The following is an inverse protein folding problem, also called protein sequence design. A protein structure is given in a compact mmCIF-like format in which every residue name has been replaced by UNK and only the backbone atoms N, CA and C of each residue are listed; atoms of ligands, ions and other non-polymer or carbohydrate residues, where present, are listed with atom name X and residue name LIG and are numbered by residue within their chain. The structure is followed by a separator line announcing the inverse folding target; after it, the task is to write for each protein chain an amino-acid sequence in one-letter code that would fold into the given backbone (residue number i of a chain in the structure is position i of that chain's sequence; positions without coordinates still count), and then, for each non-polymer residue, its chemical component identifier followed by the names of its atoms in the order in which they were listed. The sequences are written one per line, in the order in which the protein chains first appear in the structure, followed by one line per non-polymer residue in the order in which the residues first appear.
data_IF_772058895634
#
_entry.id   IF_772058895634
#
_cell.length_a   1.000
_cell.length_b   1.000
_cell.length_c   1.000
_cell.angle_alpha   90.00
_cell.angle_beta   90.00
_cell.angle_gamma   90.00
#
_symmetry.space_group_name_H-M   'P 1'
#
loop_
_entity.id
_entity.type
_entity.pdbx_description
1 polymer ?
#
# COMPACT_ATOMS: atom_id res chain seq x y z
N UNK A 1 -18.45 3.46 -7.57
CA UNK A 1 -17.50 3.65 -6.29
C UNK A 1 -16.27 3.51 -6.95
N UNK A 2 -15.11 2.74 -7.90
CA UNK A 2 -13.98 2.72 -7.92
C UNK A 2 -13.33 3.98 -8.40
N UNK A 3 -13.73 4.93 -9.67
CA UNK A 3 -13.60 6.32 -10.16
C UNK A 3 -13.36 6.99 -8.76
N UNK A 4 -14.42 6.79 -8.00
CA UNK A 4 -14.48 8.26 -7.17
C UNK A 4 -13.37 7.93 -5.91
N UNK A 5 -13.33 6.90 -5.68
CA UNK A 5 -12.37 6.51 -4.66
C UNK A 5 -10.56 6.56 -5.47
N UNK A 6 -10.47 6.04 -6.58
CA UNK A 6 -9.40 6.52 -7.09
C UNK A 6 -8.86 7.92 -7.24
N UNK A 7 -9.89 8.72 -7.68
CA UNK A 7 -9.88 10.78 -8.05
C UNK A 7 -9.59 10.71 -6.11
N UNK A 8 -9.97 10.32 -5.02
CA UNK A 8 -9.68 10.99 -3.68
C UNK A 8 -8.56 10.41 -3.49
N UNK A 9 -7.44 9.18 -3.68
CA UNK A 9 -6.62 8.75 -3.03
C UNK A 9 -5.19 9.50 -4.08
N UNK A 10 -5.65 9.09 -5.44
CA UNK A 10 -4.66 9.95 -6.25
C UNK A 10 -4.41 11.66 -5.63
N UNK A 11 -5.58 12.51 -5.96
CA UNK A 11 -5.50 13.81 -5.31
C UNK A 11 -4.36 14.25 -4.83
N UNK A 12 -3.65 13.33 -3.38
CA UNK A 12 -3.16 13.53 -2.46
C UNK A 12 -1.44 13.84 -3.64
N UNK A 13 -1.20 13.29 -4.73
CA UNK A 13 0.25 13.56 -5.32
C UNK A 13 0.07 14.02 -6.48
N UNK A 14 -1.41 13.80 -7.30
CA UNK A 14 -1.68 14.11 -8.74
C UNK A 14 -2.58 14.82 -9.32
N UNK A 15 -2.73 16.07 -9.83
CA UNK A 15 -4.35 16.27 -10.34
C UNK A 15 -4.96 15.45 -10.74
N UNK A 16 -6.13 15.41 -10.72
CA UNK A 16 -7.07 14.77 -11.10
C UNK A 16 -8.98 15.31 -11.53
N UNK A 17 -9.01 15.02 -12.70
CA UNK A 17 -10.48 15.47 -13.24
C UNK A 17 -11.12 14.27 -13.98
N UNK A 18 -12.71 14.49 -13.77
CA UNK A 18 -13.42 13.59 -14.92
C UNK A 18 -13.50 15.22 -15.84
N UNK A 19 -13.62 13.70 -16.90
CA UNK A 19 -13.57 14.57 -18.54
C UNK A 19 -15.03 14.50 -18.78
N UNK A 20 -15.79 14.88 -20.26
CA UNK A 20 -17.12 15.41 -20.25
C UNK A 20 -17.41 13.66 -20.68
N UNK A 21 -16.51 12.56 -20.94
CA UNK A 21 -16.86 11.22 -21.53
C UNK A 21 -17.18 10.17 -20.28
N UNK A 22 -16.87 10.42 -18.91
CA UNK A 22 -16.74 9.81 -17.42
C UNK A 22 -15.34 9.18 -17.63
N UNK A 23 -14.33 10.03 -18.18
CA UNK A 23 -12.63 9.34 -17.59
C UNK A 23 -11.81 10.20 -16.46
N UNK A 24 -11.71 9.63 -15.61
CA UNK A 24 -11.10 10.13 -14.38
C UNK A 24 -9.19 10.35 -15.42
N UNK A 25 -9.27 11.80 -15.63
CA UNK A 25 -7.71 12.75 -16.14
C UNK A 25 -6.70 12.42 -14.82
N UNK A 26 -5.86 11.90 -15.57
CA UNK A 26 -4.64 11.84 -13.63
C UNK A 26 -3.41 13.23 -14.49
N UNK A 27 -3.08 13.88 -14.05
CA UNK A 27 -1.35 15.16 -15.01
C UNK A 27 -0.93 14.81 -13.17
N UNK A 28 0.06 15.43 -13.71
CA UNK A 28 1.36 16.17 -12.63
C UNK A 28 2.50 17.36 -13.28
N UNK A 29 1.94 18.51 -12.50
CA UNK A 29 2.72 19.49 -13.32
C UNK A 29 2.82 20.03 -14.25
N UNK A 30 0.86 20.27 -14.72
CA UNK A 30 0.27 19.96 -16.18
C UNK A 30 0.34 19.48 -16.82
N UNK A 31 1.24 18.24 -17.13
CA UNK A 31 1.55 17.15 -18.07
C UNK A 31 0.75 16.20 -17.64
N UNK A 32 -0.47 15.60 -19.15
CA UNK A 32 -1.23 14.41 -18.46
C UNK A 32 -0.91 12.79 -18.66
N UNK A 33 -0.81 12.89 -17.72
CA UNK A 33 -0.08 11.03 -17.26
C UNK A 33 -1.25 9.80 -17.77
N UNK A 34 -2.08 9.65 -17.50
CA UNK A 34 -3.10 8.49 -18.13
C UNK A 34 -4.69 9.02 -17.86
N UNK A 35 -5.55 8.16 -18.23
CA UNK A 35 -7.06 8.02 -18.12
C UNK A 35 -6.96 7.01 -17.68
N UNK A 36 -8.28 6.88 -16.63
CA UNK A 36 -8.71 5.90 -16.36
C UNK A 36 -10.25 5.67 -16.12
N UNK A 37 -10.67 4.87 -16.38
CA UNK A 37 -11.91 4.23 -16.98
C UNK A 37 -12.95 4.06 -15.55
N UNK A 38 -14.39 4.04 -15.54
CA UNK A 38 -15.06 3.42 -14.52
C UNK A 38 -15.00 2.10 -14.02
N UNK A 39 -14.24 1.36 -14.94
CA UNK A 39 -14.22 -0.30 -14.68
C UNK A 39 -12.64 -0.32 -14.63
N UNK A 40 -12.03 0.45 -14.38
CA UNK A 40 -10.54 0.85 -13.67
C UNK A 40 -9.60 0.10 -15.40
N UNK A 41 -10.01 0.90 -16.78
CA UNK A 41 -9.11 0.12 -17.41
C UNK A 41 -8.66 1.28 -17.71
N UNK A 42 -7.25 1.42 -18.08
CA UNK A 42 -6.02 2.53 -17.78
C UNK A 42 -5.11 2.73 -19.38
N UNK A 43 -4.86 3.88 -19.47
CA UNK A 43 -4.41 4.39 -20.88
C UNK A 43 -3.84 5.67 -20.26
N UNK A 44 -2.33 4.89 -21.17
CA UNK A 44 -0.91 6.09 -20.70
C UNK A 44 -0.96 6.55 -22.11
N UNK A 45 -0.41 7.45 -22.42
CA UNK A 45 0.32 8.46 -23.73
C UNK A 45 1.70 7.74 -23.93
N UNK A 46 1.38 6.70 -24.85
CA UNK A 46 2.46 5.47 -25.19
C UNK A 46 3.41 6.29 -25.96
N UNK A 47 3.14 7.88 -26.91
CA UNK A 47 3.79 8.32 -27.54
C UNK A 47 5.10 9.27 -27.36
N UNK A 48 5.85 9.51 -25.75
CA UNK A 48 6.06 10.17 -25.37
C UNK A 48 7.75 9.26 -24.76
N UNK A 49 8.62 9.57 -25.41
CA UNK A 49 10.31 9.16 -24.83
C UNK A 49 10.10 9.56 -23.38
N UNK A 50 9.64 8.57 -22.33
CA UNK A 50 9.05 8.52 -21.26
C UNK A 50 10.50 8.33 -20.34
N UNK A 51 10.62 9.67 -19.62
CA UNK A 51 11.45 9.61 -18.59
C UNK A 51 11.68 8.85 -17.64
N UNK A 52 12.59 8.23 -16.67
CA UNK A 52 12.14 7.33 -16.05
C UNK A 52 11.20 7.76 -14.83
N UNK A 53 10.95 9.28 -14.98
CA UNK A 53 10.02 9.70 -13.42
C UNK A 53 8.85 9.73 -14.34
N UNK A 54 8.79 9.55 -15.03
CA UNK A 54 7.54 9.62 -15.75
C UNK A 54 7.09 7.88 -15.79
N UNK A 55 8.34 6.82 -15.64
CA UNK A 55 7.83 5.69 -15.68
C UNK A 55 6.91 5.44 -14.21
N UNK A 56 7.78 5.89 -13.61
CA UNK A 56 7.77 5.98 -11.69
C UNK A 56 6.65 6.66 -11.29
N UNK A 57 5.82 7.21 -11.89
CA UNK A 57 4.55 8.19 -11.89
C UNK A 57 3.63 6.81 -12.10
N UNK A 58 3.61 6.43 -13.81
CA UNK A 58 2.61 5.76 -14.27
C UNK A 58 2.37 4.12 -12.91
N UNK A 59 4.13 3.95 -13.07
CA UNK A 59 3.81 2.34 -12.07
C UNK A 59 3.08 2.66 -10.90
N UNK A 60 3.44 4.14 -9.99
CA UNK A 60 2.63 4.28 -8.71
C UNK A 60 1.29 4.53 -9.22
N UNK A 61 0.53 4.92 -9.99
CA UNK A 61 -0.72 5.64 -10.27
C UNK A 61 -1.17 3.35 -10.47
N UNK A 62 -0.82 3.08 -11.41
CA UNK A 62 -0.93 1.48 -11.97
C UNK A 62 -0.96 0.54 -10.31
N UNK A 63 -0.17 0.35 -9.33
CA UNK A 63 -0.32 0.12 -8.42
C UNK A 63 -1.39 0.86 -7.13
N UNK A 64 -1.51 2.03 -7.20
CA UNK A 64 -2.94 2.42 -6.47
C UNK A 64 -4.22 1.47 -7.17
N UNK A 65 -4.48 1.84 -8.91
CA UNK A 65 -5.46 1.10 -9.63
C UNK A 65 -5.70 -0.30 -8.74
N UNK A 66 -4.95 -1.22 -8.64
CA UNK A 66 -4.67 -2.40 -8.62
C UNK A 66 -4.74 -2.76 -7.18
N UNK A 67 -4.51 -2.08 -6.15
CA UNK A 67 -4.93 -1.80 -4.69
C UNK A 67 -6.68 -1.47 -4.46
N UNK A 68 -6.72 -0.46 -5.21
CA UNK A 68 -8.20 0.10 -4.90
C UNK A 68 -9.43 -1.02 -5.88
N UNK A 69 -8.77 -1.66 -6.95
CA UNK A 69 -9.60 -2.33 -6.78
C UNK A 69 -10.31 -3.76 -6.58
N UNK A 70 -9.25 -4.07 -6.02
CA UNK A 70 -9.03 -4.88 -4.88
C UNK A 70 -9.90 -5.11 -3.74
N UNK A 71 -9.87 -4.16 -3.26
CA UNK A 71 -10.50 -3.88 -2.01
C UNK A 71 -12.07 -3.16 -2.23
N UNK A 72 -12.26 -2.57 -3.15
CA UNK A 72 -13.57 -2.58 -3.82
C UNK A 72 -14.32 -3.58 -4.05
N UNK A 73 -13.51 -4.61 -5.29
CA UNK A 73 -14.08 -5.79 -5.30
C UNK A 73 -14.68 -6.39 -4.46
N UNK A 74 -13.91 -6.68 -3.58
CA UNK A 74 -14.17 -7.23 -2.08
C UNK A 74 -15.42 -6.66 -1.41
N UNK A 75 -15.41 -5.47 -0.84
CA UNK A 75 -16.69 -4.77 -0.43
C UNK A 75 -17.70 -4.60 -1.24
N UNK A 76 -17.84 -4.86 -2.69
CA UNK A 76 -18.85 -5.10 -3.26
C UNK A 76 -19.50 -6.25 -3.35
N UNK A 77 -19.23 -7.20 -2.74
CA UNK A 77 -19.12 -8.96 -2.76
C UNK A 77 -19.37 -8.81 -1.08
N UNK A 78 -18.85 -8.47 -0.48
CA UNK A 78 -18.89 -8.86 0.86
C UNK A 78 -20.38 -8.74 1.67
N UNK A 79 -20.86 -9.49 2.54
CA UNK A 79 -22.07 -9.90 3.49
C UNK A 79 -21.76 -8.39 4.65
N UNK A 80 -22.80 -7.82 4.67
CA UNK A 80 -23.24 -7.03 5.75
C UNK A 80 -22.88 -7.82 7.14
N UNK A 81 -22.09 -6.93 7.77
CA UNK A 81 -22.27 -7.42 9.23
C UNK A 81 -23.40 -7.40 9.81
N UNK A 82 -23.58 -8.26 11.04
CA UNK A 82 -25.00 -8.56 11.47
C UNK A 82 -25.01 -7.91 12.92
N UNK A 83 -24.34 -6.71 13.33
CA UNK A 83 -24.47 -6.28 14.48
C UNK A 83 -24.88 -5.13 14.27
N UNK A 84 -25.88 -4.54 15.05
CA UNK A 84 -27.13 -3.48 14.81
C UNK A 84 -26.12 -2.72 14.25
N UNK A 85 -24.41 -1.88 15.37
CA UNK A 85 -23.58 -0.80 15.59
C UNK A 85 -22.63 -0.99 14.61
N UNK A 86 -22.72 -1.98 13.48
CA UNK A 86 -21.88 -1.84 12.97
C UNK A 86 -22.18 -2.37 11.61
N UNK A 87 -23.95 -2.11 11.37
CA UNK A 87 -24.61 -2.85 10.20
C UNK A 87 -24.15 -2.02 8.97
N UNK A 88 -23.42 -0.71 8.95
CA UNK A 88 -23.24 -0.11 7.61
C UNK A 88 -21.76 -0.58 7.22
N UNK A 89 -21.34 -1.25 7.98
CA UNK A 89 -19.74 -2.12 7.56
C UNK A 89 -19.95 -3.45 6.89
N UNK A 90 -19.64 -3.94 5.60
CA UNK A 90 -19.52 -5.37 5.27
C UNK A 90 -17.65 -5.68 5.50
N UNK A 91 -17.87 -7.00 5.90
CA UNK A 91 -17.03 -8.29 6.43
C UNK A 91 -16.59 -8.46 5.44
N UNK A 92 -14.83 -7.91 4.84
CA UNK A 92 -14.09 -8.26 3.87
C UNK A 92 -13.40 -9.50 4.05
N UNK A 93 -12.97 -9.81 5.04
CA UNK A 93 -12.40 -10.95 5.44
C UNK A 93 -12.39 -11.75 7.12
N UNK A 94 -12.28 -13.02 7.39
CA UNK A 94 -12.59 -13.42 8.58
C UNK A 94 -11.43 -14.43 8.85
N UNK A 95 -10.69 -14.54 10.20
CA UNK A 95 -10.23 -15.64 10.10
C UNK A 95 -9.84 -15.57 12.04
N UNK A 96 -10.39 -16.78 12.61
CA UNK A 96 -10.60 -17.03 13.68
C UNK A 96 -11.44 -15.98 14.63
N UNK A 97 -11.10 -15.25 15.26
CA UNK A 97 -12.05 -14.55 16.08
C UNK A 97 -11.93 -12.92 15.65
N UNK A 98 -11.16 -13.06 14.72
CA UNK A 98 -10.67 -11.40 13.69
C UNK A 98 -11.53 -11.11 12.55
N UNK A 99 -11.71 -10.07 12.50
CA UNK A 99 -12.67 -9.93 11.03
C UNK A 99 -12.08 -8.30 10.84
N UNK A 100 -11.86 -8.28 9.24
CA UNK A 100 -11.34 -7.11 8.74
C UNK A 100 -12.77 -6.88 8.16
N UNK A 101 -13.08 -5.15 7.86
CA UNK A 101 -14.71 -4.84 7.28
C UNK A 101 -13.87 -3.54 7.25
N UNK A 102 -15.59 -3.07 6.11
CA UNK A 102 -14.99 -1.78 6.01
C UNK A 102 -16.43 -1.25 6.01
N UNK A 103 -16.75 0.27 5.40
CA UNK A 103 -17.49 1.65 5.02
C UNK A 103 -17.08 1.92 3.79
N UNK A 104 -18.03 2.67 3.39
CA UNK A 104 -17.87 3.48 2.35
C UNK A 104 -18.77 4.86 2.77
N UNK A 105 -18.02 5.83 2.53
CA UNK A 105 -19.04 6.93 2.37
C UNK A 105 -18.74 8.05 1.22
N UNK A 106 -19.53 8.44 0.55
CA UNK A 106 -19.23 9.47 -0.74
C UNK A 106 -17.96 10.54 0.05
N UNK A 107 -18.46 11.04 1.03
CA UNK A 107 -17.58 12.30 1.86
C UNK A 107 -16.48 12.00 1.75
N UNK A 108 -16.50 10.52 2.75
CA UNK A 108 -14.91 10.12 2.98
C UNK A 108 -14.30 9.17 2.96
N UNK A 109 -14.82 8.30 1.98
CA UNK A 109 -14.33 7.11 0.77
C UNK A 109 -14.47 5.99 1.81
N UNK A 110 -13.82 5.26 1.68
CA UNK A 110 -13.17 4.30 2.38
C UNK A 110 -12.92 4.32 3.79
N UNK A 111 -13.24 3.23 5.19
CA UNK A 111 -12.77 2.97 6.22
C UNK A 111 -12.56 1.71 6.14
N UNK A 112 -11.43 0.93 6.37
CA UNK A 112 -11.25 -0.45 7.12
C UNK A 112 -11.25 -0.10 8.32
N UNK A 113 -11.80 -1.23 9.11
CA UNK A 113 -11.61 -1.90 10.48
C UNK A 113 -11.24 -2.94 10.86
N UNK A 114 -10.39 -3.63 11.81
CA UNK A 114 -10.60 -4.90 12.30
C UNK A 114 -10.71 -5.33 13.56
N UNK A 115 -11.66 -6.08 14.25
CA UNK A 115 -12.22 -6.01 15.60
C UNK A 115 -12.63 -7.69 15.87
N UNK A 116 -11.92 -7.90 16.88
CA UNK A 116 -12.40 -9.20 17.27
C UNK A 116 -13.88 -9.75 17.54
N UNK A 117 -14.30 -10.61 17.18
CA UNK A 117 -15.24 -11.11 17.59
C UNK A 117 -15.90 -12.06 18.67
N UNK A 118 -16.82 -12.09 19.01
CA UNK A 118 -17.48 -13.19 20.02
C UNK A 118 -17.68 -14.71 19.54
N UNK A 119 -17.87 -15.64 20.06
CA UNK A 119 -18.40 -16.94 19.44
C UNK A 119 -19.45 -16.26 18.63
N UNK A 120 -20.54 -15.54 18.74
CA UNK A 120 -21.85 -15.18 18.27
C UNK A 120 -21.39 -14.32 17.15
N UNK A 121 -20.34 -14.06 16.75
CA UNK A 121 -19.74 -13.36 15.27
C UNK A 121 -20.17 -11.96 15.48
N UNK A 122 -20.50 -11.45 16.93
CA UNK A 122 -20.55 -10.06 16.97
C UNK A 122 -19.14 -8.80 17.48
N UNK A 123 -18.91 -8.20 16.43
CA UNK A 123 -17.65 -7.61 16.74
C UNK A 123 -17.79 -6.69 18.08
N UNK A 124 -16.85 -7.12 18.91
CA UNK A 124 -17.08 -7.05 20.36
C UNK A 124 -15.71 -6.11 21.28
N UNK A 125 -14.67 -5.86 20.79
CA UNK A 125 -14.11 -4.73 21.39
C UNK A 125 -13.12 -4.53 20.42
N UNK A 126 -12.17 -3.53 20.73
CA UNK A 126 -10.80 -3.36 20.57
C UNK A 126 -10.65 -2.90 18.38
N UNK A 127 -11.20 -1.91 18.27
CA UNK A 127 -11.56 -1.66 16.58
C UNK A 127 -10.60 -0.59 16.50
N UNK A 128 -9.34 -1.23 15.19
CA UNK A 128 -8.16 -0.52 14.79
C UNK A 128 -8.98 -0.32 13.00
N UNK A 129 -9.09 0.73 13.24
CA UNK A 129 -9.58 1.87 12.19
C UNK A 129 -8.26 3.09 11.64
N UNK A 130 -8.55 2.55 9.96
CA UNK A 130 -8.04 3.01 9.17
C UNK A 130 -8.16 3.46 7.96
N UNK A 131 -8.41 4.81 7.06
CA UNK A 131 -8.39 5.07 5.71
C UNK A 131 -7.10 4.27 4.74
N UNK A 132 -6.42 3.70 5.63
CA UNK A 132 -5.26 2.80 4.46
C UNK A 132 -5.77 1.40 4.68
N UNK A 133 -5.34 0.78 3.44
CA UNK A 133 -6.23 -0.78 3.04
C UNK A 133 -5.05 -1.58 3.29
N UNK A 134 -3.90 -1.13 2.92
CA UNK A 134 -2.49 -2.01 2.95
C UNK A 134 -2.13 -2.04 4.69
N UNK A 135 -2.08 -0.82 5.46
CA UNK A 135 -1.97 -1.30 7.30
C UNK A 135 -3.18 -1.85 7.68
N UNK A 136 -4.76 -1.71 7.12
CA UNK A 136 -5.45 -2.42 7.52
C UNK A 136 -5.48 -4.24 7.26
N UNK A 137 -4.90 -4.56 6.07
CA UNK A 137 -4.86 -5.83 5.66
C UNK A 137 -3.43 -6.33 6.91
N UNK A 138 -2.74 -5.83 7.05
CA UNK A 138 -1.14 -5.93 7.55
C UNK A 138 -2.01 -6.16 9.48
N UNK A 139 -2.35 -5.06 10.03
CA UNK A 139 -3.21 -5.56 11.18
C UNK A 139 -4.13 -6.62 11.53
N UNK A 140 -4.94 -6.87 10.25
CA UNK A 140 -5.85 -8.02 10.21
C UNK A 140 -4.45 -9.12 10.33
N UNK A 141 -3.94 -9.34 9.21
CA UNK A 141 -2.77 -10.36 9.49
C UNK A 141 -2.26 -10.64 10.97
N UNK A 142 -1.80 -9.23 11.38
CA UNK A 142 -0.93 -10.02 12.83
C UNK A 142 -2.06 -10.51 14.07
N UNK A 143 -3.27 -9.35 14.02
CA UNK A 143 -4.48 -9.81 14.92
C UNK A 143 -4.62 -11.18 15.00
N UNK A 144 -4.91 -11.57 13.81
CA UNK A 144 -5.31 -13.18 13.55
C UNK A 144 -4.49 -14.18 13.46
N UNK A 145 -3.44 -13.80 13.94
CA UNK A 145 -2.21 -14.72 13.93
C UNK A 145 -1.51 -15.14 12.87
N UNK A 146 -2.04 -14.69 11.34
CA UNK A 146 -1.34 -15.07 10.60
C UNK A 146 0.09 -15.03 10.38
N UNK A 147 0.50 -13.48 11.03
CA UNK A 147 1.76 -13.06 10.97
C UNK A 147 2.28 -12.92 12.08
N UNK A 148 3.29 -13.45 12.49
CA UNK A 148 4.21 -12.90 14.31
C UNK A 148 4.68 -12.04 14.26
N UNK A 149 3.89 -10.61 14.75
CA UNK A 149 4.56 -9.26 15.02
C UNK A 149 5.52 -9.17 15.16
N UNK A 150 6.18 -10.10 15.84
CA UNK A 150 7.93 -10.13 16.00
C UNK A 150 8.19 -10.52 15.05
N UNK A 151 7.99 -10.46 13.87
CA UNK A 151 9.07 -11.32 12.24
C UNK A 151 8.58 -9.44 11.06
N UNK A 152 8.03 -9.11 11.84
CA UNK A 152 7.76 -7.84 11.05
C UNK A 152 8.91 -6.67 12.04
N UNK A 153 9.27 -6.05 10.70
CA UNK A 153 10.13 -5.08 10.74
C UNK A 153 8.97 -3.37 10.37
N UNK A 154 9.53 -2.30 11.50
CA UNK A 154 8.89 -1.10 10.98
C UNK A 154 10.15 -0.79 9.78
N UNK A 155 9.08 0.42 9.39
CA UNK A 155 10.05 1.17 8.40
C UNK A 155 11.37 1.87 8.60
N UNK A 156 11.44 2.32 9.68
CA UNK A 156 12.19 2.55 10.67
C UNK A 156 13.74 1.92 11.39
N UNK A 157 12.73 0.56 11.95
CA UNK A 157 13.66 -0.29 12.03
C UNK A 157 14.26 -0.86 10.93
N UNK A 158 14.07 -1.21 9.85
CA UNK A 158 14.43 -1.74 8.19
C UNK A 158 15.39 -0.76 8.10
N UNK A 159 15.15 0.77 7.81
CA UNK A 159 16.43 1.74 7.68
C UNK A 159 17.23 1.44 8.64
N UNK A 160 17.37 1.35 10.01
CA UNK A 160 18.66 1.08 11.11
C UNK A 160 19.23 -0.11 10.56
N UNK A 161 18.41 -1.24 10.40
CA UNK A 161 19.10 -2.69 9.95
C UNK A 161 19.70 -2.38 8.40
N UNK A 162 18.95 -1.71 7.56
CA UNK A 162 20.64 -1.23 6.33
C UNK A 162 21.27 -0.61 7.03
N UNK A 163 21.11 0.32 7.31
CA UNK A 163 22.47 1.18 7.53
C UNK A 163 23.74 0.12 8.50
N UNK A 164 23.07 -0.89 9.54
CA UNK A 164 24.15 -1.92 9.92
C UNK A 164 24.24 -2.72 8.51
N UNK A 165 23.58 -2.76 8.01
CA UNK A 165 24.37 -3.88 6.82
C UNK A 165 25.41 -2.90 5.79
N UNK A 166 25.02 -1.89 5.24
CA UNK A 166 26.21 -0.93 4.56
C UNK A 166 27.37 -0.61 5.19
N UNK A 167 27.24 -0.71 6.70
CA UNK A 167 28.05 -0.27 8.06
C UNK A 167 29.41 -1.54 7.74
N UNK A 168 28.31 -2.95 7.64
CA UNK A 168 29.63 -4.20 8.02
C UNK A 168 29.80 -4.45 6.41
N UNK A 169 29.48 -4.25 5.56
CA UNK A 169 29.82 -4.19 3.98
C UNK A 169 30.90 -3.44 3.83
N UNK A 170 31.17 -2.14 4.47
CA UNK A 170 31.69 -1.14 4.02
C UNK A 170 33.21 -1.04 5.01
N UNK A 171 33.09 -1.67 6.27
CA UNK A 171 34.40 -1.57 7.24
C UNK A 171 34.53 -3.15 7.56
N UNK A 172 34.11 -4.13 7.00
CA UNK A 172 34.70 -5.70 7.33
C UNK A 172 35.67 -5.96 6.60
N UNK A 173 36.86 -5.50 6.26
CA UNK A 173 38.05 -6.02 5.16
C UNK A 173 38.34 -7.97 5.43
N UNK A 174 37.27 -8.55 6.59
CA UNK A 174 37.69 -10.14 5.99
C UNK A 174 36.23 -10.63 5.91
N UNK A 175 34.99 -10.10 5.41
CA UNK A 175 34.21 -10.65 4.55
C UNK A 175 34.47 -11.70 3.18
N UNK A 176 34.18 -12.79 3.42
CA UNK A 176 34.05 -13.64 2.58
C UNK A 176 33.19 -13.39 1.18
N UNK A 177 33.05 -13.44 -0.23
CA UNK A 177 32.18 -13.43 -1.30
C UNK A 177 31.20 -14.12 -0.75
N UNK A 178 31.03 -15.38 0.08
CA UNK A 178 29.56 -15.53 0.27
C UNK A 178 28.70 -15.13 1.51
N UNK A 179 29.55 -14.44 2.31
CA UNK A 179 28.70 -13.60 3.07
C UNK A 179 28.10 -11.81 2.52
N UNK A 180 29.20 -11.48 1.88
CA UNK A 180 28.70 -10.40 0.78
C UNK A 180 27.70 -10.37 0.20
N UNK A 181 27.50 -11.37 -0.15
CA UNK A 181 26.48 -12.09 -1.03
C UNK A 181 24.64 -12.36 0.02
N UNK A 182 25.53 -12.42 1.10
CA UNK A 182 24.09 -12.56 1.98
C UNK A 182 23.45 -11.65 2.43
N UNK A 183 24.56 -10.16 2.38
CA UNK A 183 24.38 -9.27 2.72
C UNK A 183 23.61 -8.48 1.90
N UNK A 184 23.81 -8.40 0.56
CA UNK A 184 23.10 -7.87 -0.38
C UNK A 184 21.86 -8.52 -0.38
N UNK A 185 21.41 -9.58 -0.34
CA UNK A 185 20.06 -10.51 -0.15
C UNK A 185 19.18 -9.90 0.66
N UNK A 186 20.08 -9.92 2.00
CA UNK A 186 19.34 -9.35 3.56
C UNK A 186 19.30 -8.00 3.39
N UNK A 187 19.91 -6.73 2.51
CA UNK A 187 19.60 -5.80 2.17
C UNK A 187 18.18 -5.37 0.70
N UNK A 188 18.33 -6.05 0.13
CA UNK A 188 17.25 -6.33 -0.85
C UNK A 188 16.15 -6.39 -0.12
N UNK A 189 15.65 -7.68 0.66
CA UNK A 189 14.94 -8.12 1.50
C UNK A 189 14.53 -7.05 2.69
N UNK A 190 14.98 -6.34 2.87
CA UNK A 190 14.68 -4.97 4.12
C UNK A 190 14.24 -4.07 3.17
N UNK A 191 14.44 -3.73 2.23
CA UNK A 191 14.14 -2.46 1.22
C UNK A 191 12.87 -3.24 0.32
N UNK A 192 12.63 -4.37 -0.21
CA UNK A 192 11.42 -4.85 -0.77
C UNK A 192 9.99 -4.57 0.05
N UNK A 193 9.45 -3.45 -0.49
CA UNK A 193 7.96 -3.34 0.23
C UNK A 193 8.19 -1.98 0.96
N UNK A 194 9.61 -1.78 1.15
CA UNK A 194 9.64 0.31 1.10
C UNK A 194 9.85 0.78 0.19
N UNK A 195 9.01 1.41 -0.71
CA UNK A 195 9.89 1.97 -1.48
C UNK A 195 10.47 3.36 -1.34
N UNK A 196 10.00 3.72 0.12
CA UNK A 196 11.20 5.25 0.95
C UNK A 196 12.41 4.26 0.59
N UNK A 197 12.88 3.38 0.94
CA UNK A 197 14.30 2.90 1.68
C UNK A 197 15.61 3.16 0.13
N UNK A 198 14.71 2.63 -0.83
CA UNK A 198 15.76 2.51 -1.93
C UNK A 198 16.49 3.92 -1.97
N UNK A 199 15.44 5.44 -2.31
CA UNK A 199 15.79 6.51 -2.53
C UNK A 199 16.58 6.87 -1.32
N UNK A 200 16.50 6.37 -0.34
CA UNK A 200 17.68 7.00 0.87
C UNK A 200 18.66 6.81 0.96
N UNK A 201 18.91 5.35 0.71
CA UNK A 201 20.11 4.50 0.05
C UNK A 201 21.14 4.53 -1.10
N UNK A 202 19.73 4.82 -1.82
CA UNK A 202 20.69 5.32 -3.23
C UNK A 202 21.37 7.15 -2.70
N UNK A 203 20.84 8.01 -1.82
CA UNK A 203 21.62 9.44 -1.54
C UNK A 203 22.90 9.29 -0.84
N UNK A 204 22.91 7.98 0.10
CA UNK A 204 24.01 8.03 1.01
C UNK A 204 25.50 7.31 -0.02
N UNK A 205 25.02 6.44 -1.26
CA UNK A 205 25.91 5.93 -2.27
C UNK A 205 26.66 7.25 -2.70
N UNK A 206 25.41 8.42 -3.04
CA UNK A 206 26.19 9.32 -3.84
C UNK A 206 27.11 10.67 -3.02
N UNK A 207 26.63 10.64 -1.11
CA UNK A 207 27.52 11.17 -0.48
C UNK A 207 29.12 10.78 -0.06
N UNK A 208 29.11 9.67 -0.11
CA UNK A 208 30.34 8.93 0.44
C UNK A 208 31.45 8.74 -0.85
N UNK A 209 30.77 9.00 -2.03
CA UNK A 209 31.49 9.00 -3.59
C UNK A 209 32.17 10.46 -4.14
N UNK A 210 32.24 11.29 -2.63
CA UNK A 210 32.58 12.93 -2.66
C UNK A 210 33.79 13.00 -1.92
#
# INVERSE_FOLDING_TARGET
MLQKELAKRLKARYDTKMDGNGWLEVSSDGIPLCRIKYNGQFLSNADQNLSDEYRSKIADIQDEISTVREYVSLYEHAPQMKAVDVSDYRQLAAFGDTVLAATYSEKNGFMFCTWKQNADGDPVFWGDYSPNYEYAKEAFAVRSGFVNKHRLFSENESADLCRCVDFAKGNCETLTYEQERQLDKLQEKLTDGYSSLETKSRMSHRLNSM
#
